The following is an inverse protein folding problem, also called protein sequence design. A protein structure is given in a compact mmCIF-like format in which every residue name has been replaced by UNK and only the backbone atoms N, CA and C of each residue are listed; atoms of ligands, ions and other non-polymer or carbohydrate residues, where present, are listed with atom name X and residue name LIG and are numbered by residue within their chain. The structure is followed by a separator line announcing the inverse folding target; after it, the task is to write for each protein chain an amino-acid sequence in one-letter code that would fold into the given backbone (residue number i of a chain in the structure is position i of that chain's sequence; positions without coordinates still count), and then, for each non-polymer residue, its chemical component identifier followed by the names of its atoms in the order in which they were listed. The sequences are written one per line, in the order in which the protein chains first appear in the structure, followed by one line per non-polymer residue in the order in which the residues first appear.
data_IF_376218610379
#
_entry.id   IF_376218610379
#
_cell.length_a   1.000
_cell.length_b   1.000
_cell.length_c   1.000
_cell.angle_alpha   90.00
_cell.angle_beta   90.00
_cell.angle_gamma   90.00
#
_symmetry.space_group_name_H-M   'P 1'
#
loop_
_entity.id
_entity.type
_entity.pdbx_description
1 polymer ?
#
# COMPACT_ATOMS: atom_id res chain seq x y z
N UNK A 1 32.52 -10.02 7.43
CA UNK A 1 30.78 -10.19 6.19
C UNK A 1 30.36 -8.96 6.38
N UNK A 2 30.38 -8.53 4.88
CA UNK A 2 29.62 -7.50 4.19
C UNK A 2 28.36 -7.24 4.61
N UNK A 3 27.26 -6.39 4.86
CA UNK A 3 25.90 -6.85 5.35
C UNK A 3 25.31 -6.96 4.50
N UNK A 4 24.20 -7.92 3.86
CA UNK A 4 23.44 -7.75 2.38
C UNK A 4 21.92 -7.77 2.89
N UNK A 5 21.61 -6.84 3.85
CA UNK A 5 20.10 -7.08 4.18
C UNK A 5 20.11 -6.30 5.44
N UNK A 6 18.93 -4.97 5.70
CA UNK A 6 18.53 -4.41 6.74
C UNK A 6 17.38 -5.20 7.23
N UNK A 7 17.41 -5.40 8.81
CA UNK A 7 16.42 -5.61 9.24
C UNK A 7 15.26 -4.96 9.52
N UNK A 8 14.22 -5.35 9.19
CA UNK A 8 12.72 -5.06 9.42
C UNK A 8 11.98 -5.25 10.55
N UNK A 9 11.28 -4.29 11.52
CA UNK A 9 10.08 -4.93 12.37
C UNK A 9 8.93 -4.46 11.61
N UNK A 10 8.23 -5.51 12.13
CA UNK A 10 6.60 -5.25 11.87
C UNK A 10 6.07 -5.32 13.18
N UNK A 11 5.15 -4.07 13.29
CA UNK A 11 4.21 -4.01 14.16
C UNK A 11 2.48 -4.24 13.58
N UNK A 12 1.75 -5.42 14.34
CA UNK A 12 0.71 -5.55 14.11
C UNK A 12 1.21 -7.16 13.33
N UNK A 13 -0.06 -7.99 13.99
CA UNK A 13 -0.30 -9.38 13.67
C UNK A 13 -1.18 -10.05 12.99
N UNK A 14 -1.74 -9.07 12.75
CA UNK A 14 -2.88 -9.29 11.18
C UNK A 14 -2.80 -9.86 10.22
N UNK A 15 -3.54 -9.84 9.18
CA UNK A 15 -3.58 -10.40 7.51
C UNK A 15 -2.25 -9.61 6.93
N UNK A 16 -2.10 -8.14 7.30
CA UNK A 16 -1.04 -7.00 6.61
C UNK A 16 0.25 -7.37 6.99
N UNK A 17 0.56 -7.71 8.25
CA UNK A 17 1.44 -8.20 8.52
C UNK A 17 1.91 -9.37 8.36
N UNK A 18 1.09 -10.25 8.89
CA UNK A 18 1.43 -11.28 8.37
C UNK A 18 1.66 -11.73 7.25
N UNK A 19 1.41 -11.59 5.88
CA UNK A 19 1.44 -11.07 4.33
C UNK A 19 2.71 -10.20 3.88
N UNK A 20 2.96 -9.41 4.48
CA UNK A 20 4.44 -9.18 4.84
C UNK A 20 5.62 -9.27 5.04
N UNK A 21 5.10 -10.15 6.58
CA UNK A 21 6.21 -10.90 6.92
C UNK A 21 6.71 -12.39 6.07
N UNK A 22 5.54 -12.81 5.53
CA UNK A 22 6.21 -13.91 4.19
C UNK A 22 6.48 -13.18 2.93
N UNK A 23 6.75 -11.71 2.39
CA UNK A 23 7.07 -10.73 1.24
C UNK A 23 8.56 -10.51 2.00
N UNK A 24 8.84 -10.22 2.91
CA UNK A 24 10.24 -9.72 3.55
C UNK A 24 10.68 -11.40 3.68
N UNK A 25 10.35 -12.36 3.59
CA UNK A 25 11.45 -13.86 3.61
C UNK A 25 11.70 -14.23 2.16
N UNK A 26 11.11 -13.64 1.70
CA UNK A 26 11.75 -13.23 -0.07
C UNK A 26 12.54 -12.57 -0.62
N UNK A 27 12.72 -11.25 0.51
CA UNK A 27 13.68 -10.41 -0.35
C UNK A 27 14.78 -10.82 -0.09
N UNK A 28 16.03 -9.74 -1.34
CA UNK A 28 17.07 -9.73 -1.36
C UNK A 28 17.78 -9.04 -0.19
N UNK A 29 16.73 -7.97 0.14
CA UNK A 29 18.01 -6.60 1.02
C UNK A 29 16.72 -6.75 1.91
N UNK A 30 16.18 -7.22 2.49
CA UNK A 30 15.25 -7.43 3.73
C UNK A 30 15.41 -9.02 4.52
N UNK A 31 15.83 -8.42 6.08
CA UNK A 31 15.03 -9.68 7.01
C UNK A 31 14.26 -8.85 8.70
N UNK A 32 13.38 -10.14 8.82
CA UNK A 32 12.66 -9.86 9.61
C UNK A 32 13.75 -9.93 10.92
N UNK A 33 13.79 -8.74 11.36
CA UNK A 33 14.41 -8.85 13.12
C UNK A 33 13.41 -8.85 14.04
N UNK A 34 11.81 -8.45 14.10
CA UNK A 34 11.33 -8.77 14.86
C UNK A 34 9.30 -8.73 14.43
N UNK A 35 8.58 -9.57 14.88
CA UNK A 35 7.47 -9.51 14.67
C UNK A 35 6.52 -9.16 15.74
N UNK A 36 5.81 -8.38 16.07
CA UNK A 36 5.35 -7.74 16.85
C UNK A 36 3.91 -7.61 17.32
N UNK A 37 2.98 -7.65 18.11
CA UNK A 37 1.54 -7.57 18.52
C UNK A 37 1.37 -7.53 19.66
N UNK A 38 -0.25 -7.00 20.04
CA UNK A 38 -1.06 -6.89 21.58
C UNK A 38 -1.34 -8.25 22.01
N UNK A 39 -1.79 -9.33 20.65
CA UNK A 39 -2.41 -10.43 21.23
C UNK A 39 -1.21 -11.45 21.38
N UNK A 40 -0.39 -12.38 22.52
CA UNK A 40 0.20 -13.24 21.94
C UNK A 40 -0.48 -14.79 21.53
N UNK A 41 -1.83 -14.65 22.07
CA UNK A 41 -2.84 -15.44 21.07
C UNK A 41 -2.64 -15.85 19.51
N UNK A 42 -2.23 -14.64 19.03
CA UNK A 42 -2.00 -14.48 17.39
C UNK A 42 -1.83 -15.43 16.97
N UNK A 43 -2.53 -15.81 15.74
CA UNK A 43 -1.94 -16.78 14.58
C UNK A 43 -0.64 -16.50 13.68
N UNK A 44 -0.47 -15.16 13.66
CA UNK A 44 0.74 -14.36 12.95
C UNK A 44 2.05 -14.29 14.06
N UNK A 45 1.54 -14.28 15.63
CA UNK A 45 2.89 -14.66 16.33
C UNK A 45 2.95 -16.33 16.18
N UNK A 46 2.35 -16.93 16.37
CA UNK A 46 2.47 -18.58 16.22
C UNK A 46 3.26 -18.73 15.26
N UNK A 47 2.84 -18.17 13.41
CA UNK A 47 3.69 -18.73 12.26
C UNK A 47 4.53 -17.78 12.49
N UNK A 48 5.18 -16.93 13.02
CA UNK A 48 6.28 -16.14 13.38
C UNK A 48 7.52 -16.73 13.55
N UNK A 49 6.65 -17.46 14.78
CA UNK A 49 7.82 -18.25 15.89
C UNK A 49 8.00 -19.18 15.40
N UNK A 50 6.92 -20.08 14.60
CA UNK A 50 7.39 -21.49 13.86
C UNK A 50 8.15 -21.39 12.92
N UNK A 51 8.50 -20.13 12.06
CA UNK A 51 9.81 -20.34 11.42
C UNK A 51 10.87 -19.19 11.81
N UNK A 52 11.09 -19.31 13.25
CA UNK A 52 12.34 -18.63 13.76
C UNK A 52 12.47 -17.12 13.59
N UNK A 53 11.56 -16.57 13.25
CA UNK A 53 11.57 -15.34 13.64
C UNK A 53 11.43 -14.84 14.91
N UNK A 54 12.18 -14.13 15.75
CA UNK A 54 11.67 -12.94 16.96
C UNK A 54 10.44 -12.55 16.67
N UNK A 55 9.55 -12.84 18.16
CA UNK A 55 8.29 -12.38 18.49
C UNK A 55 8.17 -11.29 19.71
N UNK A 56 7.28 -10.72 19.51
CA UNK A 56 6.80 -10.39 20.83
C UNK A 56 5.26 -9.91 20.76
N UNK A 57 4.75 -10.22 22.24
CA UNK A 57 3.24 -9.27 22.53
C UNK A 57 3.53 -7.78 23.16
N UNK A 58 4.63 -7.52 23.15
CA UNK A 58 4.86 -5.82 23.53
C UNK A 58 4.63 -4.57 22.34
N UNK A 59 4.47 -5.23 21.43
CA UNK A 59 4.24 -4.32 20.75
C UNK A 59 4.87 -3.36 20.28
N UNK A 60 4.91 -2.12 19.99
CA UNK A 60 5.98 -0.73 19.93
C UNK A 60 7.11 -1.08 20.79
N UNK A 61 6.73 -1.48 22.22
CA UNK A 61 7.76 -1.63 23.36
C UNK A 61 8.71 -2.18 23.16
N UNK A 62 8.65 -3.64 22.79
CA UNK A 62 9.59 -4.18 22.04
C UNK A 62 10.94 -3.82 21.23
N UNK A 63 10.17 -2.65 20.35
CA UNK A 63 11.55 -2.10 19.52
C UNK A 63 11.61 -0.66 20.18
N UNK A 64 11.15 -0.66 20.96
CA UNK A 64 11.54 0.41 21.78
C UNK A 64 12.90 0.64 23.18
N UNK A 65 12.23 -0.87 23.25
CA UNK A 65 13.68 -2.08 24.56
C UNK A 65 14.98 -2.52 23.73
N UNK A 66 14.49 -2.81 22.93
CA UNK A 66 15.76 -3.27 22.13
C UNK A 66 15.42 -2.63 20.70
N UNK A 67 15.63 -1.03 20.42
CA UNK A 67 16.07 -0.43 19.06
C UNK A 67 16.58 -1.26 17.75
N UNK A 68 18.15 -1.48 18.18
CA UNK A 68 19.11 -2.36 17.73
C UNK A 68 18.24 -3.42 16.44
N UNK A 69 17.41 -4.14 16.39
CA UNK A 69 16.27 -4.54 16.45
C UNK A 69 16.05 -5.01 14.85
N UNK A 70 16.06 -3.54 14.60
CA UNK A 70 15.14 -2.78 13.05
C UNK A 70 15.57 -1.81 12.78
N UNK A 71 16.01 -1.52 11.35
CA UNK A 71 15.98 -0.18 10.99
C UNK A 71 14.87 0.29 9.96
N UNK A 72 14.16 -0.54 9.61
CA UNK A 72 12.85 -0.32 8.87
C UNK A 72 11.72 -0.49 9.50
N UNK A 73 10.68 0.21 9.99
CA UNK A 73 9.60 -0.75 10.93
C UNK A 73 8.47 -0.26 9.52
N UNK A 74 7.45 -1.63 9.65
CA UNK A 74 6.16 -1.31 9.09
C UNK A 74 5.15 -1.72 10.58
N UNK A 75 4.20 -0.19 10.07
CA UNK A 75 3.28 -0.54 11.06
C UNK A 75 1.74 -0.80 10.63
N UNK A 76 1.70 -1.68 10.76
CA UNK A 76 0.25 -2.62 10.41
C UNK A 76 -0.64 -2.72 11.40
N UNK A 77 -1.25 -1.68 12.26
CA UNK A 77 -1.95 -1.49 13.55
C UNK A 77 -3.38 -0.89 13.14
N UNK A 78 -3.51 0.56 14.22
CA UNK A 78 -4.65 0.91 13.35
C UNK A 78 -3.97 2.54 13.36
N UNK A 79 -4.44 3.53 12.89
CA UNK A 79 -4.57 4.99 12.63
C UNK A 79 -3.98 5.68 14.01
N UNK A 80 -5.13 5.40 15.40
CA UNK A 80 -4.38 6.14 16.22
C UNK A 80 -3.21 5.50 17.03
N UNK A 81 -3.17 4.19 17.21
CA UNK A 81 -1.50 3.52 17.32
C UNK A 81 -0.58 3.92 16.80
N UNK A 82 -0.76 3.95 15.47
CA UNK A 82 0.42 5.08 14.39
C UNK A 82 0.82 6.04 15.24
N UNK A 83 0.00 7.29 15.14
CA UNK A 83 -0.38 8.30 15.73
C UNK A 83 0.78 8.26 17.33
N UNK A 84 0.86 7.48 17.77
CA UNK A 84 1.56 7.09 19.04
C UNK A 84 3.05 6.51 18.53
N UNK A 85 3.18 5.48 17.95
CA UNK A 85 4.22 4.93 17.50
C UNK A 85 5.01 5.55 16.85
N UNK A 86 4.52 7.13 15.91
CA UNK A 86 5.18 7.67 14.82
C UNK A 86 6.22 8.23 16.05
N UNK A 87 5.92 8.96 16.82
CA UNK A 87 6.75 9.64 18.10
C UNK A 87 7.40 8.85 18.48
N UNK A 88 7.54 7.64 19.16
CA UNK A 88 8.63 6.81 19.68
C UNK A 88 9.81 7.08 18.51
N UNK A 89 9.12 6.03 17.21
CA UNK A 89 9.77 5.57 15.80
C UNK A 89 10.78 6.77 15.35
N UNK A 90 9.82 8.01 15.54
CA UNK A 90 11.00 9.13 14.92
C UNK A 90 11.97 9.58 15.93
N UNK A 91 11.85 9.28 17.46
CA UNK A 91 13.04 9.66 18.21
C UNK A 91 14.02 8.38 18.13
N UNK A 92 13.51 7.05 17.55
CA UNK A 92 15.06 5.91 17.21
C UNK A 92 14.79 6.18 16.04
N UNK A 93 14.99 7.11 15.53
CA UNK A 93 15.45 7.22 13.84
C UNK A 93 15.04 5.84 12.96
N UNK A 94 13.89 5.82 13.08
CA UNK A 94 13.57 4.50 11.99
C UNK A 94 12.93 4.66 10.89
N UNK A 95 13.48 3.92 9.63
CA UNK A 95 12.89 4.48 8.66
C UNK A 95 11.47 3.77 8.48
N UNK A 96 10.15 4.53 9.00
CA UNK A 96 8.87 3.94 9.21
C UNK A 96 8.29 3.79 7.73
N UNK A 97 6.97 2.83 7.61
CA UNK A 97 6.23 2.52 6.73
C UNK A 97 4.60 2.42 7.31
N UNK A 98 4.23 2.90 7.29
CA UNK A 98 2.37 3.72 7.87
C UNK A 98 1.71 2.85 6.95
N UNK A 99 1.19 1.39 7.04
CA UNK A 99 0.17 0.97 6.20
C UNK A 99 -1.16 1.20 7.24
N UNK A 100 -1.29 2.16 7.48
CA UNK A 100 -2.40 2.57 8.56
C UNK A 100 -3.16 4.05 7.54
N UNK A 101 -4.34 4.16 7.69
CA UNK A 101 -5.45 5.41 7.40
C UNK A 101 -5.08 6.90 8.21
N UNK A 102 -3.92 6.88 8.84
CA UNK A 102 -3.09 8.00 9.85
C UNK A 102 -3.28 9.28 9.02
N UNK A 103 -2.85 9.44 7.78
CA UNK A 103 -2.18 10.56 7.15
C UNK A 103 -1.33 11.07 7.97
N UNK A 104 -0.19 10.79 8.73
CA UNK A 104 0.71 10.70 9.57
C UNK A 104 2.09 10.23 8.42
N UNK A 105 2.99 11.36 8.27
CA UNK A 105 4.46 11.09 7.24
C UNK A 105 3.87 11.37 5.99
N UNK A 106 4.84 11.43 5.45
CA UNK A 106 4.57 11.76 3.60
C UNK A 106 3.94 10.57 2.73
N UNK A 107 2.88 10.81 2.49
CA UNK A 107 1.92 10.30 1.45
C UNK A 107 3.02 9.75 0.37
N UNK A 108 2.36 8.46 -0.02
CA UNK A 108 3.94 7.34 -0.71
C UNK A 108 3.28 6.60 -1.61
N UNK A 109 3.50 6.78 -3.00
CA UNK A 109 3.01 5.96 -4.20
C UNK A 109 4.70 5.93 -4.81
N UNK A 110 4.96 4.38 -4.65
CA UNK A 110 6.42 4.20 -5.37
C UNK A 110 6.43 4.51 -6.72
N UNK A 111 5.70 4.32 -7.85
CA UNK A 111 5.22 5.25 -9.01
C UNK A 111 5.53 6.60 -9.22
N UNK A 112 5.24 7.42 -8.54
CA UNK A 112 5.17 8.77 -8.34
C UNK A 112 6.44 9.49 -7.73
N UNK A 113 6.34 8.95 -6.26
CA UNK A 113 7.51 10.24 -5.33
C UNK A 113 8.08 8.97 -4.44
N UNK A 114 8.87 7.80 -4.83
CA UNK A 114 9.77 7.39 -4.27
C UNK A 114 11.11 8.18 -3.74
N UNK A 115 11.41 9.21 -4.87
CA UNK A 115 12.85 9.58 -4.52
C UNK A 115 12.36 10.68 -3.04
N UNK A 116 11.30 11.35 -3.32
CA UNK A 116 10.79 12.03 -2.04
C UNK A 116 10.93 11.34 -0.68
N UNK A 117 9.81 9.88 -0.57
CA UNK A 117 9.42 9.12 0.21
C UNK A 117 10.72 8.45 1.06
N UNK A 118 11.78 7.98 0.11
CA UNK A 118 13.39 7.45 0.99
C UNK A 118 14.05 9.19 1.76
N UNK A 119 13.83 10.28 1.82
CA UNK A 119 14.10 10.65 2.20
C UNK A 119 13.32 11.57 3.52
N UNK A 120 12.23 10.71 3.74
CA UNK A 120 11.62 10.97 4.81
C UNK A 120 11.34 10.19 6.01
N UNK A 121 11.55 10.20 7.13
CA UNK A 121 11.33 9.31 7.97
C UNK A 121 10.58 8.24 8.58
N UNK A 122 9.31 9.36 7.85
CA UNK A 122 7.66 8.24 8.46
C UNK A 122 6.63 8.58 6.45
N UNK A 123 6.73 7.24 6.17
CA UNK A 123 5.83 7.47 5.22
C UNK A 123 4.69 6.67 5.35
N UNK A 124 3.40 7.52 4.28
CA UNK A 124 2.05 6.64 4.98
C UNK A 124 2.07 6.08 3.30
N UNK A 125 1.36 5.08 3.37
CA UNK A 125 1.01 4.15 2.20
C UNK A 125 -0.39 4.72 1.71
N UNK A 126 -1.22 5.28 2.09
CA UNK A 126 -2.41 5.93 2.02
C UNK A 126 -3.45 5.13 2.45
N UNK A 127 -4.00 4.18 0.93
CA UNK A 127 -5.09 2.99 1.40
C UNK A 127 -4.97 1.83 0.37
N UNK A 128 -4.99 0.75 0.27
CA UNK A 128 -5.13 -0.02 -1.13
C UNK A 128 -5.89 0.63 -1.96
N UNK A 129 -7.18 1.16 -2.23
CA UNK A 129 -7.67 2.10 -3.64
C UNK A 129 -6.82 3.34 -3.89
N UNK A 130 -6.32 3.70 -3.01
CA UNK A 130 -5.10 5.06 -3.51
C UNK A 130 -3.72 4.20 -3.94
N UNK A 131 -2.80 3.15 -3.66
CA UNK A 131 -2.11 2.60 -4.62
C UNK A 131 -2.18 2.17 -5.61
N UNK A 132 -3.38 1.68 -5.87
CA UNK A 132 -4.08 1.00 -6.97
C UNK A 132 -4.42 2.18 -7.84
N UNK A 133 -5.11 3.04 -8.04
CA UNK A 133 -5.44 4.34 -8.42
C UNK A 133 -5.11 5.36 -9.16
N UNK A 134 -4.17 5.83 -7.90
CA UNK A 134 -3.68 6.79 -7.96
C UNK A 134 -2.92 7.26 -9.66
N UNK A 135 -1.85 6.30 -9.55
CA UNK A 135 -0.98 6.59 -11.00
C UNK A 135 -1.96 5.92 -12.03
N UNK A 136 -2.83 6.00 -12.48
CA UNK A 136 -3.52 5.81 -13.74
C UNK A 136 -4.21 7.00 -13.43
N UNK A 137 -4.48 7.63 -12.44
CA UNK A 137 -5.67 9.00 -12.44
C UNK A 137 -4.11 9.87 -12.34
N UNK A 138 -2.98 10.10 -11.93
CA UNK A 138 -1.80 10.78 -12.59
C UNK A 138 -1.42 10.81 -13.88
N UNK A 139 -1.55 9.87 -14.13
CA UNK A 139 -1.63 9.58 -16.06
C UNK A 139 -3.12 10.36 -16.84
N UNK A 140 -4.00 10.03 -16.35
CA UNK A 140 -4.70 11.22 -16.95
C UNK A 140 -4.18 12.62 -16.55
N UNK A 141 -4.25 13.17 -15.54
CA UNK A 141 -4.17 14.14 -15.12
C UNK A 141 -2.40 15.08 -15.73
N UNK A 142 -1.76 14.02 -15.96
CA UNK A 142 -0.71 14.41 -17.14
C UNK A 142 -0.79 14.92 -18.34
N UNK A 143 -1.97 14.16 -18.76
CA UNK A 143 -2.12 14.05 -20.43
C UNK A 143 -3.36 15.13 -20.43
N UNK A 144 -4.37 15.60 -19.40
CA UNK A 144 -5.59 16.29 -19.50
C UNK A 144 -5.99 16.97 -17.96
N UNK A 145 -4.92 18.25 -18.32
CA UNK A 145 -4.12 18.65 -16.70
C UNK A 145 -6.06 20.05 -16.40
N UNK A 146 -6.96 19.71 -17.40
CA UNK A 146 -7.71 20.30 -17.17
C UNK A 146 -8.97 19.75 -16.50
N UNK A 147 -8.60 18.33 -16.16
CA UNK A 147 -9.41 17.55 -15.80
C UNK A 147 -9.91 18.27 -14.33
N UNK A 148 -11.30 18.20 -14.06
CA UNK A 148 -12.04 19.10 -12.70
C UNK A 148 -12.59 17.89 -11.69
N UNK A 149 -12.85 16.57 -12.36
CA UNK A 149 -13.69 15.34 -11.61
C UNK A 149 -12.77 14.02 -11.89
N UNK A 150 -12.91 13.57 -10.82
CA UNK A 150 -12.50 12.18 -11.25
C UNK A 150 -13.38 11.19 -10.00
N UNK A 151 -14.17 10.12 -10.81
CA UNK A 151 -14.64 8.98 -9.29
C UNK A 151 -13.60 7.91 -9.27
N UNK A 152 -13.64 7.30 -8.39
CA UNK A 152 -12.98 6.26 -8.09
C UNK A 152 -13.94 5.08 -7.54
N UNK A 153 -14.66 3.76 -8.17
CA UNK A 153 -15.36 2.63 -7.04
C UNK A 153 -14.58 1.89 -7.28
N UNK A 154 -14.28 1.25 -6.10
CA UNK A 154 -13.35 0.05 -5.85
C UNK A 154 -14.33 -1.04 -5.16
N UNK A 155 -14.13 -2.13 -5.90
CA UNK A 155 -14.61 -3.15 -5.61
C UNK A 155 -14.18 -4.76 -4.61
N UNK A 156 -13.82 -4.73 -3.58
CA UNK A 156 -13.08 -5.56 -2.80
C UNK A 156 -14.78 -6.86 -2.52
N UNK A 157 -13.71 -7.98 -2.16
CA UNK A 157 -14.25 -9.18 -1.49
C UNK A 157 -14.59 -8.86 -0.23
N UNK A 158 -16.09 -9.26 0.31
CA UNK A 158 -16.36 -8.52 1.87
C UNK A 158 -15.20 -9.58 2.47
N UNK A 159 -15.05 -11.07 2.53
CA UNK A 159 -14.04 -11.86 2.89
C UNK A 159 -12.34 -11.19 3.03
N UNK A 160 -12.15 -9.68 2.52
CA UNK A 160 -10.36 -9.31 2.18
C UNK A 160 -10.73 -8.08 3.13
N UNK A 161 -11.73 -7.29 3.28
CA UNK A 161 -12.22 -6.54 4.56
C UNK A 161 -12.29 -6.83 5.84
N UNK A 162 -11.13 -6.42 6.43
CA UNK A 162 -10.66 -6.53 7.91
C UNK A 162 -11.53 -5.46 8.70
N UNK A 163 -11.32 -5.68 10.03
CA UNK A 163 -11.86 -5.29 10.95
C UNK A 163 -11.62 -3.37 10.74
N UNK A 164 -10.31 -3.29 10.44
CA UNK A 164 -10.01 -1.94 10.40
C UNK A 164 -10.37 -1.28 9.29
N UNK A 165 -10.87 -1.85 7.73
CA UNK A 165 -10.95 -1.23 6.86
C UNK A 165 -13.03 -0.91 7.08
N UNK A 166 -13.43 -2.07 7.60
CA UNK A 166 -15.02 -1.71 8.28
C UNK A 166 -15.36 -0.85 9.08
N UNK A 167 -14.51 -0.98 10.33
CA UNK A 167 -14.51 0.52 10.94
C UNK A 167 -14.62 1.67 10.76
N UNK A 168 -13.68 1.70 9.60
CA UNK A 168 -12.86 3.00 9.15
C UNK A 168 -13.22 3.71 7.62
N UNK A 169 -13.85 3.18 7.18
CA UNK A 169 -14.89 3.75 5.51
C UNK A 169 -14.42 4.86 5.39
N UNK A 170 -14.85 5.22 6.18
CA UNK A 170 -14.98 7.03 5.99
C UNK A 170 -13.81 7.46 5.34
N UNK A 171 -13.10 7.13 6.90
CA UNK A 171 -11.13 7.30 6.61
C UNK A 171 -10.63 6.63 5.62
N UNK A 172 -11.04 5.61 5.00
CA UNK A 172 -10.40 5.08 3.92
C UNK A 172 -10.90 5.54 2.89
N UNK A 173 -12.32 6.37 2.45
CA UNK A 173 -12.63 7.38 1.33
C UNK A 173 -12.23 8.26 1.22
N UNK A 174 -11.95 9.00 1.96
CA UNK A 174 -11.37 10.33 2.51
C UNK A 174 -9.70 10.29 2.47
N UNK A 175 -8.90 9.31 2.82
CA UNK A 175 -7.24 9.24 2.66
C UNK A 175 -7.34 9.38 1.30
N UNK A 176 -8.01 8.23 0.50
CA UNK A 176 -7.99 7.74 -1.14
C UNK A 176 -8.30 9.36 -1.72
N UNK A 177 -9.04 9.69 -1.55
CA UNK A 177 -9.52 11.26 -2.29
C UNK A 177 -8.57 12.11 -1.84
N UNK A 178 -8.20 12.88 -0.46
CA UNK A 178 -6.81 13.61 -0.31
C UNK A 178 -5.27 13.03 -0.89
N UNK A 179 -4.94 11.86 -1.18
CA UNK A 179 -3.91 10.96 -1.77
C UNK A 179 -3.90 11.37 -3.37
N UNK A 180 -5.00 10.93 -3.95
CA UNK A 180 -4.98 11.53 -5.50
C UNK A 180 -5.32 12.31 -5.59
N UNK A 181 -6.02 13.96 -5.00
CA UNK A 181 -5.79 15.04 -4.82
C UNK A 181 -4.40 15.46 -4.94
N UNK A 182 -3.73 15.32 -4.02
CA UNK A 182 -2.40 15.78 -3.71
C UNK A 182 -1.20 15.63 -4.43
N UNK A 183 -1.49 14.34 -5.23
CA UNK A 183 -0.74 13.82 -6.71
C UNK A 183 -1.03 14.00 -7.41
N UNK A 184 -2.58 14.50 -7.94
CA UNK A 184 -2.79 15.10 -9.09
C UNK A 184 -3.55 16.24 -9.63
N UNK A 185 -3.65 17.02 -7.82
CA UNK A 185 -3.78 18.58 -7.98
C UNK A 185 -5.50 18.62 -8.85
N UNK A 186 -5.72 17.74 -9.38
CA UNK A 186 -7.43 17.47 -9.22
C UNK A 186 -8.65 17.79 -8.52
N UNK A 187 -9.52 19.04 -8.06
CA UNK A 187 -10.15 19.59 -7.53
C UNK A 187 -11.12 18.70 -6.88
N UNK A 188 -12.00 18.14 -7.45
CA UNK A 188 -13.25 16.96 -7.08
C UNK A 188 -12.57 15.65 -7.11
N UNK A 189 -12.58 15.05 -6.04
CA UNK A 189 -12.32 13.45 -5.87
C UNK A 189 -13.28 12.67 -5.51
N UNK A 190 -13.92 11.56 -5.74
CA UNK A 190 -14.96 10.94 -5.02
C UNK A 190 -14.08 9.40 -5.00
N UNK A 191 -14.32 8.82 -3.75
CA UNK A 191 -13.97 7.66 -3.77
C UNK A 191 -14.85 6.47 -3.01
N UNK A 192 -15.37 5.85 -3.97
CA UNK A 192 -16.54 4.40 -3.01
C UNK A 192 -15.97 3.35 -2.90
N UNK A 193 -15.64 2.83 -1.92
CA UNK A 193 -15.66 1.01 -1.36
C UNK A 193 -17.06 0.26 -1.55
N UNK A 194 -16.84 -0.75 -2.52
CA UNK A 194 -17.78 -2.01 -2.18
C UNK A 194 -17.47 -2.91 -1.48
N UNK A 195 -18.34 -3.41 -0.67
CA UNK A 195 -17.69 -4.62 0.03
C UNK A 195 -18.56 -5.98 -0.47
N UNK A 196 -17.93 -6.56 -1.37
CA UNK A 196 -18.87 -7.57 -2.52
C UNK A 196 -19.17 -8.98 -1.58
N UNK A 197 -20.12 -9.87 -0.92
CA UNK A 197 -20.05 -10.77 -0.35
C UNK A 197 -20.06 -12.20 -1.34
N UNK A 198 -20.42 -12.03 -2.57
CA UNK A 198 -20.47 -12.65 -3.64
C UNK A 198 -19.50 -14.35 -3.28
N UNK A 199 -20.08 -15.77 -3.57
CA UNK A 199 -19.22 -16.98 -3.29
C UNK A 199 -19.21 -17.07 -5.11
N UNK A 200 -18.43 -17.66 -5.54
CA UNK A 200 -16.78 -17.17 -4.92
C UNK A 200 -16.46 -15.75 -4.86
N UNK A 201 -15.46 -15.60 -3.61
CA UNK A 201 -14.91 -14.15 -3.83
C UNK A 201 -14.77 -13.67 -5.20
N UNK A 202 -14.98 -12.45 -4.80
CA UNK A 202 -14.96 -11.71 -6.64
C UNK A 202 -13.00 -11.28 -6.72
N UNK A 203 -12.11 -11.10 -7.69
CA UNK A 203 -10.86 -10.57 -7.70
C UNK A 203 -11.07 -9.01 -6.88
N UNK A 204 -10.40 -8.21 -6.70
CA UNK A 204 -10.39 -7.02 -6.22
C UNK A 204 -10.42 -6.22 -8.14
N UNK A 205 -11.02 -5.23 -8.24
CA UNK A 205 -11.46 -4.64 -9.19
C UNK A 205 -12.13 -3.39 -8.83
N UNK A 206 -11.43 -2.30 -9.85
CA UNK A 206 -11.76 -0.89 -9.68
C UNK A 206 -11.78 -0.30 -11.05
N UNK A 207 -13.02 1.08 -10.95
CA UNK A 207 -13.72 1.45 -12.38
C UNK A 207 -13.36 2.91 -11.74
N UNK A 208 -12.14 3.43 -12.16
CA UNK A 208 -12.02 5.04 -12.88
C UNK A 208 -12.81 5.80 -14.11
N UNK A 209 -13.47 6.69 -13.45
CA UNK A 209 -14.44 7.67 -14.07
C UNK A 209 -13.37 9.08 -14.32
N UNK A 210 -13.67 9.52 -15.17
CA UNK A 210 -13.01 10.50 -15.36
C UNK A 210 -13.46 11.79 -16.22
N UNK A 211 -14.29 13.29 -15.63
CA UNK A 211 -14.83 13.85 -16.35
C UNK A 211 -13.52 15.15 -17.32
N UNK A 212 -13.93 14.46 -18.81
CA UNK A 212 -13.14 14.87 -19.47
C UNK A 212 -14.03 15.32 -21.06
N UNK A 213 -14.02 16.46 -21.83
CA UNK A 213 -14.33 16.99 -22.97
C UNK A 213 -13.73 15.98 -24.00
N UNK A 214 -12.55 16.59 -24.51
CA UNK A 214 -12.17 16.25 -25.70
C UNK A 214 -10.87 15.40 -25.35
N UNK A 215 -10.79 13.93 -25.41
CA UNK A 215 -10.06 12.92 -24.22
C UNK A 215 -8.66 12.41 -25.83
N UNK A 216 -7.67 13.00 -25.79
CA UNK A 216 -6.48 12.29 -26.32
C UNK A 216 -6.33 10.54 -25.84
N UNK A 217 -7.12 10.02 -26.16
CA UNK A 217 -7.39 8.41 -26.18
C UNK A 217 -6.14 7.93 -26.44
N UNK A 218 -5.80 8.38 -27.52
CA UNK A 218 -4.41 6.86 -28.14
C UNK A 218 -3.77 7.63 -27.58
N UNK A 219 -3.04 8.81 -26.78
CA UNK A 219 -2.11 9.32 -26.01
C UNK A 219 -2.46 8.73 -24.10
N UNK A 220 -3.71 9.22 -24.42
CA UNK A 220 -3.80 8.28 -22.73
C UNK A 220 -4.01 6.80 -22.62
N UNK A 221 -4.37 6.20 -23.48
CA UNK A 221 -4.40 4.69 -23.87
C UNK A 221 -2.61 4.25 -23.61
N UNK A 222 -1.47 4.87 -24.50
CA UNK A 222 -0.57 4.51 -24.39
C UNK A 222 0.22 4.66 -22.73
N UNK A 223 -0.20 6.12 -21.95
CA UNK A 223 0.58 6.56 -21.32
C UNK A 223 0.02 5.95 -19.75
N UNK A 224 -1.93 4.99 -19.91
CA UNK A 224 -2.31 3.89 -19.15
C UNK A 224 -1.05 2.51 -19.06
N UNK A 225 -1.24 2.30 -20.07
CA UNK A 225 -0.32 0.79 -20.66
C UNK A 225 1.09 0.85 -20.01
N UNK A 226 1.50 2.39 -19.97
CA UNK A 226 3.01 2.04 -19.00
C UNK A 226 2.84 2.25 -17.83
N UNK A 227 1.90 2.78 -17.58
CA UNK A 227 1.82 3.07 -15.81
C UNK A 227 1.51 1.44 -15.69
N UNK A 228 0.77 1.10 -16.07
CA UNK A 228 -0.02 -0.50 -15.62
C UNK A 228 1.57 -1.42 -15.91
N UNK A 229 2.54 -1.26 -16.72
CA UNK A 229 3.44 -2.72 -17.07
C UNK A 229 4.73 -1.75 -16.21
N UNK A 230 4.71 -0.75 -15.34
CA UNK A 230 5.83 -0.59 -14.00
C UNK A 230 4.98 -1.18 -13.15
N UNK A 231 3.67 -1.11 -12.73
CA UNK A 231 2.91 -1.63 -11.73
C UNK A 231 3.07 -3.03 -11.47
N UNK A 232 3.44 -3.58 -12.49
CA UNK A 232 3.29 -5.18 -12.94
C UNK A 232 4.87 -5.80 -12.30
N UNK A 233 5.79 -4.62 -12.15
CA UNK A 233 7.27 -5.31 -11.77
C UNK A 233 6.83 -5.38 -10.56
N UNK A 234 6.38 -4.91 -9.51
CA UNK A 234 5.53 -4.65 -8.33
C UNK A 234 4.35 -5.35 -7.35
N UNK A 235 3.70 -5.33 -8.30
CA UNK A 235 2.58 -6.11 -8.12
C UNK A 235 1.81 -7.24 -9.37
N UNK A 236 3.18 -8.27 -9.56
CA UNK A 236 2.72 -9.33 -11.05
C UNK A 236 0.97 -9.41 -10.87
N UNK A 237 0.20 -9.69 -10.27
CA UNK A 237 -1.62 -9.74 -10.51
C UNK A 237 -1.61 -8.42 -11.33
N UNK A 238 -1.56 -6.98 -10.94
CA UNK A 238 -1.90 -5.95 -11.47
C UNK A 238 -2.48 -6.23 -13.16
N UNK A 239 -3.92 -5.80 -13.52
CA UNK A 239 -4.09 -5.70 -15.10
C UNK A 239 -4.88 -4.63 -15.41
N UNK A 240 -4.58 -3.91 -16.40
CA UNK A 240 -6.04 -3.29 -17.11
C UNK A 240 -7.50 -3.81 -17.96
N UNK A 241 -8.26 -3.94 -16.82
CA UNK A 241 -9.34 -5.14 -18.18
C UNK A 241 -10.11 -4.44 -19.13
N UNK A 242 -10.04 -3.21 -19.02
CA UNK A 242 -11.08 -1.92 -19.81
C UNK A 242 -9.74 -1.35 -20.18
N UNK A 243 -8.99 -0.28 -21.20
CA UNK A 243 -8.55 0.85 -21.61
C UNK A 243 -9.53 1.68 -21.79
N UNK A 244 -8.68 3.19 -21.70
CA UNK A 244 -9.31 4.62 -21.88
C UNK A 244 -10.79 4.66 -22.66
N UNK A 245 -12.03 4.49 -22.57
CA UNK A 245 -13.01 4.42 -23.72
C UNK A 245 -13.77 5.80 -23.07
N UNK A 246 -14.39 5.86 -24.43
CA UNK A 246 -15.04 7.65 -24.34
C UNK A 246 -16.68 7.68 -24.51
N UNK A 247 -17.38 7.91 -23.52
CA UNK A 247 -18.95 8.20 -23.78
C UNK A 247 -19.59 9.60 -22.85
N UNK A 248 -20.23 9.59 -23.46
CA UNK A 248 -21.33 10.63 -22.37
C UNK A 248 -20.15 11.72 -21.91
N UNK A 249 -19.68 12.41 -22.24
CA UNK A 249 -18.22 13.15 -21.66
C UNK A 249 -17.58 12.43 -20.66
N UNK A 250 -17.66 11.12 -20.51
CA UNK A 250 -16.70 10.64 -19.48
C UNK A 250 -16.02 9.68 -19.95
N UNK A 251 -14.36 9.52 -19.61
CA UNK A 251 -13.74 8.53 -19.84
C UNK A 251 -13.81 7.52 -18.68
N UNK A 252 -14.03 6.30 -19.00
CA UNK A 252 -13.98 4.85 -18.05
C UNK A 252 -12.72 4.23 -18.31
N UNK A 253 -11.94 3.81 -17.28
CA UNK A 253 -10.70 2.75 -17.12
C UNK A 253 -11.24 2.16 -16.17
N UNK A 254 -11.09 0.80 -16.58
CA UNK A 254 -10.94 -0.59 -15.11
C UNK A 254 -9.26 -0.90 -15.41
N UNK A 255 -9.66 -1.59 -14.12
CA UNK A 255 -8.21 -2.55 -13.45
C UNK A 255 -8.48 -3.64 -13.07
N UNK A 256 -7.80 -4.57 -12.66
CA UNK A 256 -8.07 -5.72 -11.56
C UNK A 256 -6.78 -5.88 -10.77
N UNK A 257 -6.60 -6.38 -9.62
CA UNK A 257 -5.60 -6.67 -8.89
C UNK A 257 -5.82 -8.11 -8.49
N UNK A 258 -5.04 -9.22 -8.63
CA UNK A 258 -5.55 -10.49 -8.75
C UNK A 258 -3.86 -10.45 -7.48
N UNK A 259 -4.41 -11.32 -5.99
CA UNK A 259 -3.48 -11.19 -5.09
C UNK A 259 -2.43 -12.44 -5.66
N UNK A 260 -0.83 -12.51 -4.89
CA UNK A 260 0.04 -13.07 -5.42
C UNK A 260 -0.38 -14.60 -4.50
N UNK A 261 -1.26 -14.68 -3.86
CA UNK A 261 -1.41 -16.22 -2.89
C UNK A 261 -0.49 -16.35 -2.32
N UNK A 262 0.53 -15.89 -1.53
CA UNK A 262 1.34 -15.96 -0.61
C UNK A 262 0.95 -16.22 0.66
N UNK A 263 0.02 -15.64 1.72
CA UNK A 263 -0.45 -15.47 2.84
C UNK A 263 -2.12 -15.13 2.35
N UNK A 264 -2.18 -14.40 1.88
CA UNK A 264 -3.66 -14.18 1.38
C UNK A 264 -4.39 -14.74 0.10
N UNK A 265 -5.56 -15.26 0.13
CA UNK A 265 -6.00 -15.64 -0.95
C UNK A 265 -5.84 -14.44 -2.27
N UNK A 266 -6.11 -15.46 -3.19
CA UNK A 266 -5.65 -14.16 -4.62
C UNK A 266 -7.22 -13.37 -4.81
N UNK A 267 -8.13 -13.55 -4.24
CA UNK A 267 -9.00 -12.56 -4.14
C UNK A 267 -8.76 -11.48 -3.29
N UNK A 268 -7.74 -11.33 -2.35
CA UNK A 268 -7.67 -10.28 -1.54
C UNK A 268 -6.59 -9.44 -2.03
N UNK A 269 -6.69 -9.09 -3.17
CA UNK A 269 -5.95 -7.95 -4.08
C UNK A 269 -5.61 -6.47 -3.68
N UNK A 270 -6.59 -6.56 -2.49
CA UNK A 270 -6.45 -5.28 -1.85
C UNK A 270 -5.54 -4.89 -0.92
N UNK A 271 -5.14 -5.97 -0.18
CA UNK A 271 -4.24 -6.37 0.79
C UNK A 271 -2.52 -6.53 0.40
N UNK A 272 -2.73 -7.40 -1.01
CA UNK A 272 -1.75 -7.58 -1.75
C UNK A 272 -1.08 -6.46 -2.22
N UNK A 273 -1.45 -5.02 -3.02
CA UNK A 273 -1.27 -4.72 -3.68
C UNK A 273 -0.31 -3.25 -2.78
N UNK A 274 -0.76 -3.23 -1.51
CA UNK A 274 -0.89 -1.98 -0.61
C UNK A 274 0.44 -2.89 0.26
N UNK A 275 0.63 -4.11 0.28
CA UNK A 275 2.05 -4.96 0.71
C UNK A 275 2.95 -4.61 -0.49
N UNK A 276 2.50 -4.77 -1.65
CA UNK A 276 3.70 -5.04 -2.46
C UNK A 276 4.49 -3.89 -2.55
N UNK A 277 3.75 -2.53 -2.76
CA UNK A 277 3.78 -1.45 -2.96
C UNK A 277 4.74 -0.88 -1.43
N UNK A 278 4.61 -1.63 0.16
CA UNK A 278 5.10 -1.18 1.07
C UNK A 278 6.85 -1.80 1.20
N UNK A 279 6.74 -3.21 0.66
CA UNK A 279 7.92 -3.86 0.31
C UNK A 279 8.90 -3.44 -0.85
N UNK A 280 8.34 -2.53 -1.49
CA UNK A 280 8.91 -1.75 -2.97
C UNK A 280 9.59 -0.69 -1.90
N UNK A 281 9.03 0.08 -1.72
CA UNK A 281 9.84 1.43 -0.94
C UNK A 281 11.10 0.89 0.02
N UNK A 282 10.46 -0.51 0.70
CA UNK A 282 11.35 -0.90 1.76
C UNK A 282 12.83 -1.36 1.06
N UNK A 283 12.59 -2.37 0.27
CA UNK A 283 13.63 -2.72 -0.67
C UNK A 283 14.54 -1.29 -0.80
N UNK A 284 13.85 -0.91 -1.98
CA UNK A 284 14.90 0.30 -2.70
C UNK A 284 15.40 1.35 -1.32
N UNK A 285 14.99 1.45 -0.49
CA UNK A 285 15.21 2.44 1.04
C UNK A 285 16.74 1.41 1.58
N UNK A 286 16.33 -0.24 1.23
CA UNK A 286 17.82 -1.15 2.01
C UNK A 286 18.86 -1.10 0.98
N UNK A 287 18.81 -1.20 -0.58
CA UNK A 287 19.45 -1.00 -1.38
C UNK A 287 20.57 -0.46 -1.07
N UNK A 288 19.65 1.28 -1.39
CA UNK A 288 20.73 2.25 -1.17
C UNK A 288 21.09 2.68 0.01
N UNK A 289 20.82 1.97 1.00
CA UNK A 289 21.46 2.01 2.49
C UNK A 289 23.02 1.04 2.17
N UNK A 290 22.82 -0.12 1.91
CA UNK A 290 23.62 -1.49 1.62
C UNK A 290 25.03 -0.55 0.81
N UNK A 291 24.48 0.13 -0.21
CA UNK A 291 25.35 0.76 -1.12
C UNK A 291 26.45 1.87 -0.33
N UNK A 292 26.07 2.13 0.43
CA UNK A 292 26.88 3.35 1.11
C UNK A 292 27.43 2.83 1.95
N UNK A 293 27.70 1.50 2.73
CA UNK A 293 28.23 0.84 3.61
C UNK A 293 29.48 -0.09 3.17
#
# INVERSE_FOLDING_TARGET
MTRTKLKAGIIGTGNIGTDLLIKIQRSKYLECGIFTGRNPESDGLKRAAKIGIATSSESIKAISENPECCEIVFDATSADAHIEHSKILKRLRKFTIDMTPSKVGKMCIPLINMEECLKAQNINMISCGGQDTTPIVKAIADVHPETQYVEIVAHIASKSAGMGTRDNIDEYTQTTCDGIKDFTKIPRVKAIIILNPAEPPIIMHNTIFAQIRNPKLKLLKSRIVSVVNRIKEYVPGYSLTLGPIFENGRVTIMNEVKGSGDYLPKYAGNLDIINCAAITVAEEYAKRKLEKL
#
